data_IF_317227817020
#
_entry.id   IF_317227817020
#
_cell.length_a   1.000
_cell.length_b   1.000
_cell.length_c   1.000
_cell.angle_alpha   90.00
_cell.angle_beta   90.00
_cell.angle_gamma   90.00
#
_symmetry.space_group_name_H-M   'P 1'
#
loop_
_entity.id
_entity.type
_entity.pdbx_description
1 polymer ?
#
# COMPACT_ATOMS: atom_id res chain seq x y z
N UNK A 1 3.09 -12.46 22.50
CA UNK A 1 2.81 -10.61 22.11
C UNK A 1 1.71 -10.36 21.41
N UNK A 2 1.54 -9.23 22.31
CA UNK A 2 -0.19 -8.96 22.02
C UNK A 2 0.11 -7.32 21.10
N UNK A 3 -0.01 -7.64 19.60
CA UNK A 3 -0.46 -6.00 18.90
C UNK A 3 -1.40 -5.70 18.85
N UNK A 4 -1.84 -4.31 18.72
CA UNK A 4 -2.90 -3.81 18.14
C UNK A 4 -2.62 -2.91 17.65
N UNK A 5 -3.04 -2.94 16.26
CA UNK A 5 -3.18 -2.11 15.04
C UNK A 5 -4.26 -0.80 14.96
N UNK A 6 -4.17 0.11 14.42
CA UNK A 6 -4.74 0.78 15.24
C UNK A 6 -5.01 2.25 13.81
N UNK A 7 -6.10 2.37 13.24
CA UNK A 7 -6.70 2.41 11.67
C UNK A 7 -7.65 3.40 12.07
N UNK A 8 -8.21 4.51 11.01
CA UNK A 8 -9.04 5.32 11.14
C UNK A 8 -10.68 4.32 10.51
N UNK A 9 -10.55 3.59 9.58
CA UNK A 9 -11.43 2.88 9.11
C UNK A 9 -11.04 1.45 8.03
N UNK A 10 -11.87 0.72 7.98
CA UNK A 10 -12.22 -0.02 7.35
C UNK A 10 -12.53 0.23 5.81
N UNK A 11 -12.45 1.02 4.93
CA UNK A 11 -12.98 1.04 3.45
C UNK A 11 -12.27 0.68 2.22
N UNK A 12 -12.39 0.53 1.57
CA UNK A 12 -12.05 -0.40 -0.14
C UNK A 12 -10.50 0.60 -0.21
N UNK A 13 -9.35 -0.32 0.12
CA UNK A 13 -8.43 0.89 -0.28
C UNK A 13 -6.68 -0.40 -0.06
N UNK A 14 -5.94 0.23 -0.92
CA UNK A 14 -4.75 -0.40 -0.78
C UNK A 14 -4.08 -1.09 0.52
N UNK A 15 -3.62 0.30 1.65
CA UNK A 15 -3.87 0.36 3.29
C UNK A 15 -4.73 -1.15 4.04
N UNK A 16 -6.27 -0.97 3.79
CA UNK A 16 -6.81 -1.86 4.85
C UNK A 16 -6.64 -3.26 4.19
N UNK A 17 -6.10 -3.45 3.14
CA UNK A 17 -6.63 -4.38 2.40
C UNK A 17 -5.21 -5.32 2.70
N UNK A 18 -3.94 -4.27 2.71
CA UNK A 18 -2.53 -4.68 3.18
C UNK A 18 -2.87 -5.32 5.04
N UNK A 19 -3.26 -3.94 6.08
CA UNK A 19 -3.42 -4.60 7.19
C UNK A 19 -4.66 -6.08 7.08
N UNK A 20 -5.57 -6.14 6.61
CA UNK A 20 -6.19 -7.55 6.57
C UNK A 20 -5.36 -8.68 6.77
N UNK A 21 -4.64 -8.36 5.34
CA UNK A 21 -3.20 -9.78 4.96
C UNK A 21 -2.36 -9.62 6.74
N UNK A 22 -1.69 -8.15 6.96
CA UNK A 22 -0.44 -8.34 7.70
C UNK A 22 -1.31 -9.26 8.95
N UNK A 23 -2.11 -8.67 9.64
CA UNK A 23 -3.17 -8.77 10.62
C UNK A 23 -3.54 -10.52 10.62
N UNK A 24 -3.77 -11.32 9.93
CA UNK A 24 -4.57 -12.50 9.68
C UNK A 24 -2.80 -12.89 9.29
N UNK A 25 -1.55 -12.88 8.98
CA UNK A 25 -0.23 -13.87 9.20
C UNK A 25 0.12 -13.47 10.21
N UNK A 26 0.07 -12.51 10.73
CA UNK A 26 0.28 -12.32 12.49
C UNK A 26 -0.40 -12.75 13.38
N UNK A 27 -1.63 -13.17 13.09
CA UNK A 27 -2.45 -13.97 14.26
C UNK A 27 -1.69 -15.51 13.72
N UNK A 28 -1.80 -16.17 12.47
CA UNK A 28 -1.63 -17.35 12.02
C UNK A 28 -0.20 -17.72 12.50
N UNK A 29 0.92 -16.43 12.77
CA UNK A 29 2.63 -16.55 13.40
C UNK A 29 2.46 -16.88 14.93
N UNK A 30 1.22 -16.65 15.60
CA UNK A 30 0.80 -17.43 16.91
C UNK A 30 0.83 -16.07 17.42
N UNK A 31 1.08 -14.47 17.49
CA UNK A 31 0.60 -13.13 17.85
C UNK A 31 -0.97 -13.09 18.05
N UNK A 32 -0.99 -12.52 18.99
CA UNK A 32 -2.47 -12.18 19.94
C UNK A 32 -2.92 -10.82 18.82
N UNK A 33 -3.29 -10.73 18.00
CA UNK A 33 -3.85 -9.49 17.15
C UNK A 33 -5.10 -9.01 17.36
N UNK A 34 -5.30 -7.49 17.71
CA UNK A 34 -6.18 -6.59 17.83
C UNK A 34 -6.37 -5.93 16.06
N UNK A 35 -7.64 -5.37 15.92
CA UNK A 35 -7.65 -4.18 14.79
C UNK A 35 -8.23 -3.52 15.76
N UNK A 36 -7.91 -2.25 15.72
CA UNK A 36 -9.02 -1.12 16.60
C UNK A 36 -9.36 -0.09 15.66
N UNK A 37 -11.15 -0.08 15.05
CA UNK A 37 -11.02 0.53 13.88
C UNK A 37 -12.03 2.43 14.98
N UNK A 38 -11.41 2.98 14.36
CA UNK A 38 -11.51 4.48 14.89
C UNK A 38 -13.02 5.10 14.83
N UNK A 39 -13.23 5.01 13.72
CA UNK A 39 -14.46 5.57 12.80
C UNK A 39 -15.88 4.62 13.25
N UNK A 40 -16.81 5.09 12.79
CA UNK A 40 -18.25 4.06 12.96
C UNK A 40 -18.24 3.73 11.34
N UNK A 41 -17.94 3.40 10.34
CA UNK A 41 -17.72 3.44 8.80
C UNK A 41 -16.56 2.57 8.48
N UNK A 42 -17.43 1.07 7.80
CA UNK A 42 -16.34 0.38 7.06
C UNK A 42 -17.43 -0.64 6.09
N UNK A 43 -16.50 -1.35 5.39
CA UNK A 43 -17.26 -1.90 4.39
C UNK A 43 -17.08 -3.56 4.84
N UNK A 44 -17.99 -4.22 4.86
CA UNK A 44 -18.22 -5.53 5.41
C UNK A 44 -17.57 -6.51 4.57
N UNK A 45 -17.57 -6.52 3.67
CA UNK A 45 -15.81 -7.78 2.74
C UNK A 45 -14.88 -7.24 3.58
N UNK A 46 -14.31 -6.41 3.67
CA UNK A 46 -13.29 -6.22 4.60
C UNK A 46 -12.75 -6.78 5.72
N UNK A 47 -14.27 -6.13 6.55
CA UNK A 47 -14.59 -6.62 7.87
C UNK A 47 -14.33 -8.33 7.89
N UNK A 48 -14.98 -8.82 6.99
CA UNK A 48 -15.56 -10.10 7.40
C UNK A 48 -13.81 -10.87 6.66
N UNK A 49 -12.94 -10.62 5.89
CA UNK A 49 -11.67 -10.66 5.23
C UNK A 49 -10.76 -11.18 6.66
N UNK A 50 -11.01 -10.90 7.70
CA UNK A 50 -10.09 -10.64 9.01
C UNK A 50 -9.92 -12.55 9.49
N UNK A 51 -9.19 -13.09 9.67
CA UNK A 51 -8.99 -14.34 10.47
C UNK A 51 -9.76 -14.16 12.04
N UNK A 52 -10.63 -15.24 12.23
CA UNK A 52 -11.39 -15.23 13.38
C UNK A 52 -10.22 -15.24 14.57
N UNK A 53 -9.18 -15.58 14.66
CA UNK A 53 -8.33 -15.37 15.45
C UNK A 53 -8.04 -13.78 15.45
N UNK A 54 -8.58 -12.83 14.98
CA UNK A 54 -8.36 -11.20 14.93
C UNK A 54 -9.16 -10.75 15.53
N UNK A 55 -8.88 -9.91 16.77
CA UNK A 55 -10.26 -9.54 17.40
C UNK A 55 -10.29 -8.25 17.09
N UNK A 56 -11.46 -7.39 16.64
CA UNK A 56 -11.58 -5.80 15.88
C UNK A 56 -12.32 -5.24 17.20
N UNK A 57 -11.86 -4.18 17.41
CA UNK A 57 -12.19 -3.03 18.59
C UNK A 57 -13.08 -1.94 18.04
N UNK A 58 -13.86 -1.26 18.02
CA UNK A 58 -14.76 -0.42 17.70
C UNK A 58 -14.63 0.54 18.63
N UNK A 59 -14.11 1.90 18.39
CA UNK A 59 -13.85 3.32 18.84
C UNK A 59 -15.63 4.12 18.46
N UNK A 60 -16.21 3.96 17.32
CA UNK A 60 -17.31 3.92 17.30
C UNK A 60 -17.06 6.03 17.46
N UNK A 61 -16.19 6.46 16.43
CA UNK A 61 -16.15 7.79 16.18
C UNK A 61 -17.08 8.31 14.78
N UNK A 62 -18.09 8.84 15.31
CA UNK A 62 -19.05 9.17 13.56
C UNK A 62 -18.30 9.90 12.88
N UNK A 63 -18.78 9.71 11.80
CA UNK A 63 -18.13 10.18 10.43
C UNK A 63 -18.56 11.57 11.05
N UNK A 64 -17.37 12.60 10.33
CA UNK A 64 -17.39 14.21 10.47
C UNK A 64 -17.69 14.78 11.74
N UNK A 65 -17.64 13.74 12.95
CA UNK A 65 -17.71 14.63 14.44
C UNK A 65 -16.71 15.15 14.61
N UNK A 66 -16.22 16.21 15.27
CA UNK A 66 -15.42 16.71 15.96
C UNK A 66 -15.64 16.99 17.50
N UNK A 67 -16.00 15.84 18.02
CA UNK A 67 -16.28 15.43 19.32
C UNK A 67 -15.14 14.80 19.74
N UNK A 68 -14.11 15.28 20.87
CA UNK A 68 -12.79 14.73 21.18
C UNK A 68 -13.21 13.37 22.14
N UNK A 69 -14.27 12.96 22.52
CA UNK A 69 -14.46 12.03 23.74
C UNK A 69 -13.77 10.93 23.03
N UNK A 70 -13.86 10.24 21.60
CA UNK A 70 -13.03 9.22 21.28
C UNK A 70 -12.07 9.18 21.48
N UNK A 71 -11.25 10.13 21.43
CA UNK A 71 -9.96 10.17 21.99
C UNK A 71 -9.85 9.41 23.59
N UNK A 72 -10.70 9.89 23.98
CA UNK A 72 -10.48 9.45 25.56
C UNK A 72 -10.96 7.86 25.54
N UNK A 73 -12.08 7.54 24.76
CA UNK A 73 -12.52 5.72 24.80
C UNK A 73 -11.26 4.93 23.99
N UNK A 74 -10.84 5.52 22.61
CA UNK A 74 -9.62 5.08 22.27
C UNK A 74 -8.23 4.59 23.57
N UNK A 75 -8.01 5.66 24.19
CA UNK A 75 -6.86 6.01 24.99
C UNK A 75 -7.30 4.47 26.32
N UNK A 76 -8.82 4.54 26.71
CA UNK A 76 -8.99 3.38 27.54
C UNK A 76 -8.92 2.23 27.28
N UNK A 77 -9.38 2.21 25.95
CA UNK A 77 -9.69 0.66 25.58
C UNK A 77 -7.97 0.07 24.84
N UNK A 78 -7.24 1.18 24.95
CA UNK A 78 -5.94 0.28 24.34
C UNK A 78 -4.85 0.29 25.56
N UNK A 79 -5.71 1.21 27.02
CA UNK A 79 -4.95 0.67 28.18
C UNK A 79 -5.79 -0.72 28.61
N UNK A 80 -6.93 -0.88 28.28
CA UNK A 80 -7.52 -1.71 28.83
C UNK A 80 -6.66 -3.54 28.28
N UNK A 81 -6.57 -3.37 26.99
CA UNK A 81 -6.37 -4.26 26.16
C UNK A 81 -4.70 -4.96 26.65
N UNK A 82 -3.87 -3.95 27.24
CA UNK A 82 -2.53 -4.20 28.03
C UNK A 82 -1.69 -4.80 26.33
N UNK A 83 -1.55 -4.04 25.38
CA UNK A 83 -0.51 -4.20 24.34
C UNK A 83 0.61 -4.58 24.77
N UNK A 84 1.48 -5.45 24.20
CA UNK A 84 3.35 -5.15 24.10
C UNK A 84 3.52 -4.09 22.84
N UNK A 85 2.56 -3.66 21.88
CA UNK A 85 2.92 -3.24 21.01
C UNK A 85 1.34 -2.39 20.21
N UNK A 86 1.46 -1.20 19.99
CA UNK A 86 0.48 -0.28 19.13
C UNK A 86 1.17 -0.03 17.99
N UNK A 87 0.54 -0.48 16.62
CA UNK A 87 0.97 -0.34 15.73
C UNK A 87 0.07 0.31 14.94
N UNK A 88 0.47 2.19 14.40
CA UNK A 88 -0.15 2.78 13.99
C UNK A 88 -0.27 3.06 12.62
N UNK A 89 -1.62 3.02 11.69
CA UNK A 89 -1.44 3.00 10.52
C UNK A 89 -1.80 3.98 9.48
N UNK A 90 -2.29 4.78 10.49
CA UNK A 90 -2.39 6.38 9.75
C UNK A 90 -2.09 7.54 10.46
N UNK A 91 -1.44 8.54 9.92
CA UNK A 91 -0.71 9.88 10.87
C UNK A 91 -1.82 9.98 11.72
N UNK A 92 -1.26 11.34 12.57
CA UNK A 92 -2.43 11.95 13.71
C UNK A 92 -2.10 11.07 14.85
N UNK A 93 -2.74 9.81 14.82
CA UNK A 93 -2.62 8.93 16.29
C UNK A 93 -1.33 9.13 17.23
N UNK A 94 -0.42 9.56 16.81
CA UNK A 94 0.49 9.79 17.39
C UNK A 94 0.22 10.98 18.60
N UNK A 95 -0.28 11.62 17.42
CA UNK A 95 -0.50 12.84 18.69
C UNK A 95 -2.08 12.74 19.96
N UNK A 96 -2.87 11.35 19.21
CA UNK A 96 -3.97 11.38 20.20
C UNK A 96 -3.81 10.01 21.15
N UNK A 97 -2.24 9.72 20.95
CA UNK A 97 -1.90 8.66 22.16
C UNK A 97 -2.27 9.64 23.81
N UNK A 98 -2.90 9.21 24.64
CA UNK A 98 -2.28 9.52 26.10
C UNK A 98 -1.08 8.97 27.15
N UNK A 99 -0.33 10.22 26.99
CA UNK A 99 0.43 9.93 28.31
C UNK A 99 2.15 9.42 27.44
N UNK A 100 3.41 9.01 28.42
CA UNK A 100 4.52 8.29 27.76
C UNK A 100 4.47 6.79 27.65
N UNK A 101 3.77 6.18 27.73
CA UNK A 101 3.14 4.82 28.28
C UNK A 101 3.31 4.32 27.03
N UNK A 102 2.06 4.56 26.36
CA UNK A 102 1.34 4.29 25.38
C UNK A 102 2.45 4.89 23.53
N UNK A 103 2.48 5.97 24.00
CA UNK A 103 4.19 6.20 23.20
C UNK A 103 5.14 5.52 23.22
N UNK A 104 5.47 4.85 24.20
CA UNK A 104 6.87 4.19 23.96
C UNK A 104 6.96 2.67 23.52
N UNK A 105 5.42 1.93 23.22
CA UNK A 105 5.15 0.91 22.96
C UNK A 105 4.39 0.66 21.96
N UNK A 106 4.71 2.67 20.83
CA UNK A 106 3.93 2.60 20.00
C UNK A 106 4.49 2.46 18.37
N UNK A 107 4.63 1.89 17.62
CA UNK A 107 5.20 2.09 16.34
C UNK A 107 4.43 2.77 15.29
N UNK A 108 4.73 3.34 14.03
CA UNK A 108 3.75 3.45 13.03
C UNK A 108 4.57 3.47 11.84
N UNK A 109 3.78 2.99 10.61
CA UNK A 109 4.14 2.66 9.23
C UNK A 109 3.92 3.75 8.66
N UNK A 110 4.60 4.44 7.65
CA UNK A 110 4.10 5.68 6.44
C UNK A 110 3.93 5.05 5.66
N UNK A 111 2.63 4.77 4.72
CA UNK A 111 2.08 4.17 3.49
C UNK A 111 2.50 5.01 2.51
N UNK A 112 2.86 6.48 2.68
CA UNK A 112 2.74 7.13 1.21
C UNK A 112 4.25 7.94 1.63
N UNK A 113 4.67 8.50 0.52
CA UNK A 113 5.45 8.95 0.43
C UNK A 113 5.42 10.52 1.77
N UNK A 114 6.17 10.99 2.23
CA UNK A 114 6.06 11.90 3.24
C UNK A 114 5.95 13.13 2.79
N UNK A 115 5.29 13.34 3.61
CA UNK A 115 4.79 15.20 3.31
C UNK A 115 4.58 16.16 4.67
N UNK A 116 4.55 17.52 4.35
CA UNK A 116 4.13 17.96 5.66
C UNK A 116 5.25 18.40 6.40
N UNK A 117 5.11 19.09 7.67
CA UNK A 117 5.95 19.60 8.46
C UNK A 117 6.28 18.63 9.82
N UNK A 118 7.19 18.15 9.91
CA UNK A 118 8.13 17.07 11.00
C UNK A 118 7.20 17.87 12.59
N UNK A 119 7.16 19.42 12.85
CA UNK A 119 6.84 19.84 13.91
C UNK A 119 6.27 21.26 13.27
N UNK A 120 5.39 21.70 14.13
CA UNK A 120 4.19 23.19 13.74
C UNK A 120 4.72 23.59 15.08
N UNK A 121 5.21 24.84 14.77
CA UNK A 121 5.55 25.82 15.82
C UNK A 121 4.25 26.64 15.67
N UNK A 122 3.52 26.67 16.78
CA UNK A 122 2.74 27.22 17.07
C UNK A 122 1.24 27.22 18.40
N UNK A 123 0.97 28.26 18.76
CA UNK A 123 -0.05 28.13 19.76
C UNK A 123 -1.46 27.28 19.51
N UNK A 124 -1.89 27.77 17.94
CA UNK A 124 -2.81 27.55 17.52
C UNK A 124 -2.90 26.26 16.85
N UNK A 125 -1.77 25.64 16.47
CA UNK A 125 -1.64 24.05 16.32
C UNK A 125 -1.49 23.32 17.58
N UNK A 126 -1.13 23.63 18.75
CA UNK A 126 -1.54 22.52 20.25
C UNK A 126 -3.11 22.45 19.81
N UNK A 127 -3.45 23.16 19.93
CA UNK A 127 -5.29 23.62 19.68
C UNK A 127 -6.06 22.92 18.60
N UNK A 128 -5.36 22.91 17.36
CA UNK A 128 -5.69 22.00 16.23
C UNK A 128 -5.34 20.92 15.52
N UNK A 129 -4.81 19.91 16.12
CA UNK A 129 -4.41 18.75 15.84
C UNK A 129 -5.65 18.45 14.96
N UNK A 130 -6.41 18.53 14.71
CA UNK A 130 -7.49 17.67 14.35
C UNK A 130 -7.80 18.09 12.91
N UNK A 131 -7.28 19.12 12.33
CA UNK A 131 -7.75 19.74 11.13
C UNK A 131 -6.95 19.00 9.79
N UNK A 132 -5.44 18.82 10.51
CA UNK A 132 -4.28 17.80 9.28
C UNK A 132 -4.45 16.47 9.27
N UNK A 133 -5.35 15.81 10.17
CA UNK A 133 -5.55 14.35 10.82
C UNK A 133 -5.57 13.55 9.27
N UNK A 134 -6.18 14.40 8.08
CA UNK A 134 -6.23 13.30 7.30
C UNK A 134 -5.68 13.14 5.50
N UNK A 135 -4.65 13.75 5.48
CA UNK A 135 -3.72 13.74 4.61
C UNK A 135 -2.67 12.75 4.52
N UNK A 136 -2.32 11.81 3.18
CA UNK A 136 -1.85 10.75 3.71
C UNK A 136 -0.51 11.06 3.67
N UNK A 137 0.87 10.89 4.48
CA UNK A 137 2.19 11.13 4.08
C UNK A 137 2.44 12.44 5.22
N UNK A 138 1.91 12.54 6.14
CA UNK A 138 2.00 13.50 7.28
C UNK A 138 3.00 13.35 8.41
N UNK A 139 3.62 14.17 8.48
CA UNK A 139 5.03 13.28 9.36
C UNK A 139 4.64 13.82 10.80
N UNK A 140 3.67 15.01 10.93
CA UNK A 140 3.89 15.31 12.26
C UNK A 140 3.47 14.54 13.25
N UNK A 141 4.86 14.52 13.76
CA UNK A 141 5.33 13.63 15.39
C UNK A 141 5.14 12.61 15.15
N UNK A 142 5.59 11.82 13.91
CA UNK A 142 6.12 10.79 14.07
C UNK A 142 7.32 10.27 14.56
N UNK A 143 8.36 11.50 14.77
CA UNK A 143 9.63 11.17 15.79
C UNK A 143 9.12 10.77 17.38
N UNK A 144 8.33 10.99 17.55
CA UNK A 144 7.54 10.56 19.19
C UNK A 144 6.83 8.90 19.30
N UNK A 145 7.32 8.61 18.34
CA UNK A 145 6.67 6.43 18.13
C UNK A 145 8.38 6.16 18.52
N UNK A 146 8.36 5.40 19.23
CA UNK A 146 9.16 4.14 19.52
C UNK A 146 10.04 4.08 18.17
N UNK A 147 9.03 3.62 17.41
CA UNK A 147 9.86 3.05 15.90
C UNK A 147 9.12 3.84 14.71
N UNK A 148 9.69 4.21 13.59
CA UNK A 148 8.77 4.30 12.70
C UNK A 148 9.31 3.33 11.67
N UNK A 149 8.35 2.95 10.48
CA UNK A 149 8.79 2.01 9.58
C UNK A 149 8.46 2.42 8.32
N UNK A 150 9.13 2.27 7.19
CA UNK A 150 8.89 2.55 5.53
C UNK A 150 8.55 1.95 5.08
N UNK A 151 7.39 1.67 4.13
CA UNK A 151 6.60 0.35 3.34
C UNK A 151 7.91 0.29 2.02
N UNK A 152 8.91 1.12 1.93
CA UNK A 152 10.34 1.23 1.00
C UNK A 152 11.02 1.97 1.13
N UNK A 153 12.02 1.31 0.49
CA UNK A 153 13.34 2.53 0.20
C UNK A 153 13.05 4.01 0.00
N UNK A 154 12.52 4.52 -0.69
CA UNK A 154 11.89 5.58 -1.23
C UNK A 154 11.30 6.46 -0.43
N UNK A 155 10.45 5.63 0.19
CA UNK A 155 10.10 6.34 1.61
C UNK A 155 11.03 6.32 2.72
N UNK A 156 11.84 5.65 3.15
CA UNK A 156 12.94 5.52 4.10
C UNK A 156 14.21 7.05 4.11
N UNK A 157 14.41 7.01 2.56
CA UNK A 157 15.47 7.81 2.21
C UNK A 157 14.42 9.46 2.10
N UNK A 158 13.68 9.77 2.01
CA UNK A 158 12.76 10.71 1.52
C UNK A 158 12.33 11.12 3.03
N UNK A 159 12.55 10.12 4.22
CA UNK A 159 11.92 10.07 5.31
C UNK A 159 12.93 10.85 6.49
N UNK A 160 14.02 9.73 5.94
CA UNK A 160 15.50 10.31 6.22
C UNK A 160 16.89 11.98 5.90
N UNK A 161 16.39 12.01 4.14
CA UNK A 161 16.72 13.37 3.86
C UNK A 161 15.87 14.66 4.03
N UNK A 162 14.64 14.28 3.88
CA UNK A 162 13.67 15.91 4.15
C UNK A 162 13.98 15.89 6.14
N UNK A 163 13.54 14.69 6.37
CA UNK A 163 12.76 15.14 7.84
C UNK A 163 13.98 14.86 8.95
N UNK A 164 15.06 13.86 8.24
CA UNK A 164 15.85 13.47 9.17
C UNK A 164 15.29 12.53 10.53
N UNK A 165 14.01 11.33 9.84
CA UNK A 165 13.58 10.78 11.21
C UNK A 165 14.24 9.42 10.43
N UNK A 166 15.04 8.58 11.31
CA UNK A 166 15.30 7.27 11.26
C UNK A 166 13.64 6.59 11.45
N UNK A 167 14.28 5.52 10.19
CA UNK A 167 12.98 4.11 10.01
C UNK A 167 13.62 3.22 9.71
N UNK A 168 13.50 2.11 9.75
CA UNK A 168 13.32 0.81 9.12
C UNK A 168 12.34 0.45 8.07
N UNK A 169 12.78 -0.43 7.27
CA UNK A 169 12.18 -0.25 5.66
C UNK A 169 11.88 -2.00 6.40
N UNK A 170 10.28 -2.33 6.17
CA UNK A 170 9.00 -2.93 6.25
C UNK A 170 8.11 -3.12 4.60
N UNK A 171 8.53 -3.76 4.02
CA UNK A 171 8.17 -3.50 2.78
C UNK A 171 6.34 -4.08 2.77
N UNK A 172 5.28 -3.77 2.37
CA UNK A 172 4.24 -4.14 2.47
C UNK A 172 4.36 -6.13 1.56
N UNK A 173 3.36 -6.63 1.92
CA UNK A 173 3.02 -7.86 1.77
C UNK A 173 2.27 -8.01 0.80
N UNK A 174 1.99 -9.05 0.01
CA UNK A 174 0.40 -9.86 -0.40
C UNK A 174 0.31 -11.02 -0.31
N UNK A 175 -0.49 -11.77 -0.15
CA UNK A 175 -0.43 -13.12 -0.51
C UNK A 175 -0.53 -13.93 -1.05
N UNK A 176 0.79 -13.84 -1.79
CA UNK A 176 1.32 -14.27 -3.14
C UNK A 176 1.47 -16.16 -3.64
N UNK A 177 0.55 -16.46 -2.64
CA UNK A 177 0.28 -17.77 -2.92
C UNK A 177 -0.99 -18.54 -3.46
N UNK A 178 -2.27 -17.11 -3.24
CA UNK A 178 -3.64 -17.20 -3.37
C UNK A 178 -3.87 -16.42 -4.93
N UNK A 179 -2.92 -15.74 -5.84
CA UNK A 179 -2.64 -15.56 -7.13
C UNK A 179 -3.32 -16.69 -7.76
N UNK A 180 -4.16 -16.93 -8.99
CA UNK A 180 -4.47 -17.60 -10.19
C UNK A 180 -3.37 -17.04 -11.35
N UNK A 181 -2.43 -18.17 -11.46
CA UNK A 181 -1.29 -18.60 -12.46
C UNK A 181 -2.22 -17.92 -14.18
N UNK A 182 -1.22 -16.95 -14.48
CA UNK A 182 -0.87 -17.04 -16.29
C UNK A 182 0.07 -18.06 -16.60
N UNK A 183 -1.17 -18.83 -17.82
CA UNK A 183 -0.88 -20.33 -17.56
C UNK A 183 0.62 -19.60 -19.39
N UNK A 184 1.54 -20.68 -20.00
CA UNK A 184 2.52 -20.49 -20.80
C UNK A 184 2.19 -20.11 -22.19
N UNK A 185 0.64 -19.12 -22.25
CA UNK A 185 0.14 -18.85 -23.69
C UNK A 185 1.00 -17.48 -24.48
N UNK A 186 1.04 -17.54 -25.17
CA UNK A 186 1.74 -16.30 -26.33
C UNK A 186 1.04 -14.98 -25.80
N UNK A 187 1.47 -14.10 -26.22
CA UNK A 187 0.50 -12.95 -26.53
C UNK A 187 -0.36 -12.87 -26.94
N UNK A 188 -1.96 -11.61 -26.47
CA UNK A 188 -3.04 -12.21 -27.21
C UNK A 188 -2.89 -10.57 -28.61
N UNK A 189 -3.82 -10.90 -29.46
CA UNK A 189 -4.17 -9.90 -29.92
C UNK A 189 -5.21 -9.34 -30.67
N UNK A 190 -5.52 -7.92 -30.04
CA UNK A 190 -4.77 -7.27 -29.36
C UNK A 190 -3.89 -7.63 -28.18
N UNK A 191 -2.74 -7.57 -27.52
CA UNK A 191 -2.18 -7.63 -26.33
C UNK A 191 -3.41 -7.14 -25.24
N UNK A 192 -3.41 -8.09 -24.11
CA UNK A 192 -4.26 -7.51 -23.31
C UNK A 192 -3.27 -6.57 -21.93
N UNK A 193 -3.98 -5.66 -21.72
CA UNK A 193 -3.18 -5.02 -20.81
C UNK A 193 -4.18 -4.61 -19.55
N UNK A 194 -3.13 -4.43 -18.57
CA UNK A 194 -4.50 -3.98 -17.56
C UNK A 194 -3.70 -3.06 -16.36
N UNK A 195 -3.98 -2.44 -15.98
CA UNK A 195 -4.22 -1.25 -15.01
C UNK A 195 -4.90 -1.45 -13.59
N UNK A 196 -4.46 -2.10 -12.21
CA UNK A 196 -5.76 -2.34 -11.16
C UNK A 196 -4.96 -1.11 -10.18
N UNK A 197 -5.94 0.38 -9.98
CA UNK A 197 -5.89 1.18 -9.13
C UNK A 197 -6.91 2.34 -8.71
N UNK A 198 -6.89 2.92 -7.97
CA UNK A 198 -7.50 4.47 -7.87
C UNK A 198 -7.44 5.05 -9.04
N UNK A 199 -8.40 5.43 -9.64
CA UNK A 199 -8.55 6.21 -11.10
C UNK A 199 -8.54 7.78 -10.87
N UNK A 200 -7.18 8.06 -10.25
CA UNK A 200 -6.75 9.35 -10.31
C UNK A 200 -5.44 9.35 -11.24
N UNK A 201 -5.70 9.69 -12.17
CA UNK A 201 -4.29 10.29 -13.39
C UNK A 201 -3.63 10.90 -13.04
N UNK A 202 -3.59 11.91 -12.36
CA UNK A 202 -2.19 12.80 -11.73
C UNK A 202 -1.21 12.13 -10.79
N UNK A 203 -1.60 10.94 -10.08
CA UNK A 203 -0.83 10.29 -9.18
C UNK A 203 -0.63 9.10 -10.19
N UNK A 204 -1.67 8.26 -10.70
CA UNK A 204 -1.44 6.78 -11.07
C UNK A 204 -1.47 6.79 -12.87
N UNK A 205 -1.00 7.75 -13.65
CA UNK A 205 -0.59 7.93 -14.89
C UNK A 205 -1.85 7.06 -16.03
N UNK A 206 -3.18 6.63 -15.39
CA UNK A 206 -4.18 6.25 -16.35
C UNK A 206 -4.05 7.04 -17.91
N UNK A 207 -3.90 8.18 -17.97
CA UNK A 207 -3.89 9.24 -18.98
C UNK A 207 -2.89 9.42 -20.00
N UNK A 208 -1.41 8.68 -19.43
CA UNK A 208 -0.35 8.39 -19.99
C UNK A 208 -0.49 6.54 -20.78
N UNK A 209 -0.99 5.87 -20.14
CA UNK A 209 -1.57 4.59 -20.80
C UNK A 209 -2.32 4.96 -21.99
N UNK A 210 -3.77 5.44 -21.82
CA UNK A 210 -4.30 5.88 -22.81
C UNK A 210 -3.95 6.39 -23.90
N UNK A 211 -3.16 7.43 -23.74
CA UNK A 211 -1.98 7.92 -24.77
C UNK A 211 -0.78 7.04 -25.31
N UNK A 212 -0.20 5.89 -24.71
CA UNK A 212 0.83 5.10 -25.46
C UNK A 212 -0.41 4.21 -25.88
N UNK A 213 -1.52 3.57 -25.25
CA UNK A 213 -2.41 2.65 -26.73
C UNK A 213 -2.78 3.25 -27.74
N UNK A 214 -3.32 4.80 -27.76
CA UNK A 214 -3.42 5.64 -28.89
C UNK A 214 -2.17 5.36 -30.45
N UNK A 215 -1.40 5.62 -29.45
CA UNK A 215 0.22 5.29 -30.41
C UNK A 215 0.48 4.05 -30.89
N UNK A 216 -0.33 2.52 -30.22
CA UNK A 216 0.04 1.49 -30.64
C UNK A 216 -0.91 1.12 -31.78
N UNK A 217 -1.92 1.83 -31.95
CA UNK A 217 -2.86 1.46 -33.57
C UNK A 217 -3.58 0.02 -33.37
N UNK A 218 -4.44 -0.23 -32.11
CA UNK A 218 -5.29 -1.19 -32.41
C UNK A 218 -4.19 -2.58 -31.52
N UNK A 219 -2.74 -2.71 -31.64
CA UNK A 219 -2.11 -3.79 -31.06
C UNK A 219 -2.09 -3.78 -29.61
N UNK A 220 -3.23 -3.12 -28.84
CA UNK A 220 -3.11 -3.67 -27.51
C UNK A 220 -4.78 -3.01 -27.34
N UNK A 221 -5.15 -4.01 -26.46
CA UNK A 221 -6.46 -3.57 -25.42
C UNK A 221 -6.47 -3.14 -24.02
N UNK A 222 -6.41 -2.31 -23.21
CA UNK A 222 -6.59 -1.40 -22.02
C UNK A 222 -7.64 -2.00 -21.16
N UNK A 223 -7.87 -2.59 -20.29
CA UNK A 223 -8.41 -2.54 -19.06
C UNK A 223 -8.27 -1.98 -17.54
N UNK A 224 -9.15 -1.11 -17.33
CA UNK A 224 -8.40 -0.32 -15.78
C UNK A 224 -9.78 -0.81 -15.27
N UNK A 225 -8.94 -0.80 -14.01
CA UNK A 225 -9.75 -1.68 -12.61
C UNK A 225 -9.25 -0.65 -11.41
N UNK A 226 -10.53 -0.61 -11.27
CA UNK A 226 -11.01 0.48 -10.25
C UNK A 226 -11.90 1.95 -10.27
N UNK A 227 -12.19 2.46 -8.95
CA UNK A 227 -12.94 4.28 -9.72
C UNK A 227 -12.36 4.90 -8.86
N UNK A 228 -12.91 6.15 -9.46
CA UNK A 228 -12.38 7.56 -8.75
C UNK A 228 -12.60 8.68 -9.77
N UNK A 229 -11.98 10.06 -9.47
CA UNK A 229 -12.58 11.09 -9.76
C UNK A 229 -12.37 11.13 -11.11
N UNK A 230 -11.46 10.75 -11.78
CA UNK A 230 -10.65 10.43 -13.02
C UNK A 230 -11.46 9.76 -14.28
N UNK A 231 -12.35 8.92 -13.61
CA UNK A 231 -12.89 8.20 -14.51
C UNK A 231 -13.63 8.96 -15.91
N UNK A 232 -14.12 9.73 -15.83
CA UNK A 232 -15.03 10.55 -17.00
C UNK A 232 -14.15 11.51 -17.91
N UNK A 233 -13.04 12.10 -17.19
CA UNK A 233 -12.26 12.41 -17.97
C UNK A 233 -11.10 11.34 -18.85
N UNK A 234 -10.92 10.18 -18.27
CA UNK A 234 -10.35 9.21 -18.96
C UNK A 234 -11.18 7.87 -20.10
N UNK A 235 -12.38 8.44 -20.09
CA UNK A 235 -13.46 7.68 -20.88
C UNK A 235 -13.59 8.86 -22.27
N UNK A 236 -13.91 10.19 -22.05
CA UNK A 236 -13.60 11.20 -23.02
C UNK A 236 -11.99 10.60 -23.82
N UNK A 237 -10.96 11.24 -23.06
CA UNK A 237 -9.63 10.96 -23.76
C UNK A 237 -9.81 9.45 -24.59
N UNK A 238 -10.43 8.74 -24.10
CA UNK A 238 -10.06 7.31 -25.00
C UNK A 238 -11.32 7.44 -26.51
N UNK A 239 -12.49 7.84 -25.94
CA UNK A 239 -13.15 7.87 -26.92
C UNK A 239 -12.87 9.02 -28.01
N UNK A 240 -11.98 9.82 -27.60
CA UNK A 240 -11.39 11.44 -28.53
C UNK A 240 -9.93 10.73 -29.78
N UNK A 241 -9.89 9.78 -28.91
CA UNK A 241 -8.61 8.91 -29.75
C UNK A 241 -8.73 7.78 -30.55
N UNK A 242 -10.65 7.26 -30.48
CA UNK A 242 -10.71 6.23 -31.11
C UNK A 242 -10.38 4.70 -30.80
N UNK A 243 -10.39 5.03 -29.13
CA UNK A 243 -10.22 3.53 -28.32
C UNK A 243 -11.54 3.24 -27.70
N UNK A 244 -12.05 3.46 -28.07
CA UNK A 244 -13.46 3.25 -27.45
C UNK A 244 -14.09 1.94 -26.94
N UNK A 245 -13.33 0.75 -28.45
CA UNK A 245 -13.86 -0.51 -28.08
C UNK A 245 -12.59 -1.13 -27.33
N UNK A 246 -11.10 -0.64 -27.59
CA UNK A 246 -10.31 -1.22 -26.77
C UNK A 246 -9.49 -0.43 -25.52
N UNK A 247 -10.47 0.54 -24.92
CA UNK A 247 -10.25 1.14 -23.49
C UNK A 247 -11.59 0.36 -22.62
N UNK A 248 -11.32 0.13 -21.79
CA UNK A 248 -12.61 -0.80 -21.17
C UNK A 248 -12.31 -0.27 -19.17
N UNK A 249 -13.63 0.11 -18.89
CA UNK A 249 -13.51 0.46 -17.76
C UNK A 249 -14.40 -0.78 -16.73
N UNK A 250 -13.52 -1.21 -15.76
CA UNK A 250 -14.41 -2.53 -15.34
C UNK A 250 -14.98 -2.38 -13.53
N UNK A 251 -14.47 -1.13 -13.46
CA UNK A 251 -15.00 -0.60 -12.04
C UNK A 251 -14.37 -1.39 -10.71
N UNK A 252 -14.33 -0.88 -9.63
CA UNK A 252 -13.92 -1.63 -8.64
C UNK A 252 -14.21 -2.94 -8.63
N UNK A 253 -13.17 -3.77 -8.38
CA UNK A 253 -12.85 -5.29 -7.78
C UNK A 253 -12.82 -5.88 -6.56
N UNK A 254 -13.34 -6.49 -6.11
CA UNK A 254 -13.12 -7.52 -5.00
C UNK A 254 -11.04 -8.32 -5.32
N UNK A 255 -10.75 -8.47 -4.04
CA UNK A 255 -9.29 -8.70 -3.80
C UNK A 255 -9.44 -10.17 -4.32
N UNK A 256 -10.46 -10.74 -4.10
CA UNK A 256 -10.89 -12.25 -4.28
C UNK A 256 -10.73 -12.15 -6.45
N UNK A 257 -11.44 -10.76 -6.99
CA UNK A 257 -11.62 -11.05 -7.98
C UNK A 257 -10.16 -10.60 -8.82
N UNK A 258 -9.69 -9.91 -8.16
CA UNK A 258 -8.39 -9.29 -8.85
C UNK A 258 -7.44 -10.42 -8.80
N UNK A 259 -7.31 -11.56 -7.44
CA UNK A 259 -6.63 -12.61 -7.44
C UNK A 259 -6.72 -13.41 -9.06
N UNK A 260 -7.94 -13.29 -8.93
CA UNK A 260 -8.73 -14.51 -10.47
C UNK A 260 -8.32 -14.01 -11.57
N UNK A 261 -8.52 -12.49 -11.47
CA UNK A 261 -8.62 -12.14 -13.12
C UNK A 261 -7.42 -11.61 -13.85
N UNK A 262 -5.91 -11.52 -12.69
CA UNK A 262 -4.86 -10.98 -13.55
C UNK A 262 -4.33 -11.78 -14.04
N UNK A 263 -4.34 -13.02 -14.24
CA UNK A 263 -3.89 -14.12 -14.81
C UNK A 263 -4.55 -14.34 -16.32
N UNK A 264 -5.28 -13.60 -16.56
CA UNK A 264 -6.20 -13.32 -17.97
C UNK A 264 -5.51 -12.14 -19.36
N UNK A 265 -4.40 -11.46 -18.40
CA UNK A 265 -3.65 -10.71 -18.90
C UNK A 265 -2.23 -11.02 -19.90
N UNK A 266 -2.04 -10.22 -20.42
CA UNK A 266 -0.58 -10.60 -21.50
C UNK A 266 0.34 -8.94 -20.57
N UNK A 267 0.13 -8.33 -20.03
CA UNK A 267 1.35 -7.14 -19.31
C UNK A 267 -0.09 -6.47 -18.46
N UNK A 268 0.69 -6.27 -17.13
CA UNK A 268 0.19 -5.23 -16.33
C UNK A 268 1.30 -4.22 -16.57
N UNK A 269 0.67 -3.09 -16.21
CA UNK A 269 1.14 -1.52 -16.49
C UNK A 269 0.87 -0.85 -15.13
N UNK A 270 1.75 0.00 -14.86
CA UNK A 270 1.62 1.01 -13.83
C UNK A 270 2.23 2.14 -13.90
N UNK A 271 2.12 2.90 -14.89
CA UNK A 271 2.05 4.16 -14.94
C UNK A 271 2.49 5.08 -14.00
N UNK A 272 2.21 4.77 -12.46
CA UNK A 272 2.15 6.18 -11.31
C UNK A 272 3.29 6.72 -12.06
N UNK A 273 2.88 8.44 -11.45
CA UNK A 273 3.19 9.39 -11.29
C UNK A 273 3.78 9.72 -10.07
N UNK A 274 3.10 9.38 -8.94
CA UNK A 274 3.66 9.18 -7.30
C UNK A 274 3.72 7.88 -6.67
N UNK A 275 3.89 6.89 -6.47
CA UNK A 275 3.68 5.92 -5.85
C UNK A 275 4.79 4.99 -4.94
N UNK A 276 3.49 5.04 -3.59
CA UNK A 276 5.37 4.95 -2.21
C UNK A 276 5.68 3.21 -2.63
N UNK A 277 4.59 2.22 -3.01
CA UNK A 277 5.63 0.62 -3.16
C UNK A 277 4.79 0.16 -4.57
N UNK A 278 3.39 0.22 -4.96
CA UNK A 278 2.77 -0.36 -5.58
C UNK A 278 2.83 -2.32 -5.25
N UNK A 279 1.79 -2.32 -4.36
CA UNK A 279 1.21 -3.31 -4.12
C UNK A 279 0.67 -4.03 -5.66
N UNK A 280 0.02 -3.40 -6.22
CA UNK A 280 -0.89 -4.45 -7.57
C UNK A 280 0.32 -4.45 -8.27
N UNK A 281 1.50 -4.09 -8.20
CA UNK A 281 2.49 -4.37 -9.26
C UNK A 281 3.13 -6.10 -8.72
N UNK A 282 3.69 -5.92 -7.30
CA UNK A 282 3.62 -7.17 -6.67
C UNK A 282 2.17 -8.66 -7.05
N UNK A 283 1.13 -7.99 -6.89
CA UNK A 283 -0.12 -8.76 -6.74
C UNK A 283 0.08 -9.21 -8.85
N UNK A 284 0.16 -8.60 -9.83
CA UNK A 284 0.99 -8.62 -10.93
C UNK A 284 1.54 -9.75 -11.38
N UNK A 285 2.68 -9.46 -10.65
CA UNK A 285 4.22 -10.54 -10.12
C UNK A 285 3.86 -11.57 -9.90
N UNK A 286 2.99 -11.90 -8.68
CA UNK A 286 2.56 -13.20 -8.24
C UNK A 286 1.62 -13.96 -9.06
N UNK A 287 0.52 -13.25 -9.99
CA UNK A 287 -0.27 -13.90 -11.39
C UNK A 287 0.71 -14.51 -12.09
N UNK A 288 2.49 -13.96 -12.39
CA UNK A 288 3.17 -14.49 -13.37
C UNK A 288 3.22 -13.42 -14.66
N UNK A 289 2.07 -12.79 -14.33
CA UNK A 289 2.16 -11.45 -15.16
C UNK A 289 3.20 -10.17 -15.56
N UNK A 290 3.89 -10.73 -17.14
CA UNK A 290 4.76 -9.50 -17.13
C UNK A 290 4.40 -8.31 -16.57
N UNK A 291 5.35 -7.54 -16.18
CA UNK A 291 4.89 -6.15 -15.35
C UNK A 291 5.84 -4.84 -16.36
N UNK A 292 5.40 -3.80 -16.56
CA UNK A 292 5.65 -2.66 -17.07
C UNK A 292 5.20 -1.53 -15.86
N UNK A 293 6.47 -0.35 -15.06
CA UNK A 293 6.14 0.34 -14.71
C UNK A 293 7.19 1.76 -14.82
N UNK A 294 6.74 2.66 -14.17
CA UNK A 294 7.34 3.99 -14.09
C UNK A 294 8.82 3.89 -13.43
N UNK A 295 10.13 4.02 -13.96
CA UNK A 295 10.91 4.19 -13.72
C UNK A 295 10.89 5.24 -11.96
N UNK A 296 11.90 5.56 -11.22
CA UNK A 296 12.02 6.41 -9.80
C UNK A 296 10.77 6.33 -8.71
N UNK A 297 10.18 5.25 -9.06
CA UNK A 297 8.92 5.66 -8.12
C UNK A 297 8.82 3.51 -7.33
N UNK A 298 8.39 3.75 -6.15
CA UNK A 298 8.42 2.53 -5.49
C UNK A 298 7.89 1.02 -6.10
N UNK A 299 7.04 1.13 -7.34
CA UNK A 299 6.97 -0.05 -8.35
C UNK A 299 8.69 -0.71 -9.00
N UNK A 300 9.28 0.68 -9.54
CA UNK A 300 10.41 0.23 -9.67
C UNK A 300 11.35 -0.19 -8.63
N UNK A 301 11.41 -0.16 -7.65
CA UNK A 301 12.02 -0.95 -6.37
C UNK A 301 11.08 -2.45 -5.92
N UNK A 302 9.84 -2.70 -6.71
CA UNK A 302 9.27 -3.75 -6.42
C UNK A 302 9.70 -4.65 -7.26
N UNK A 303 10.05 -4.27 -8.62
CA UNK A 303 10.54 -5.11 -9.51
C UNK A 303 12.37 -4.96 -10.08
N UNK A 304 12.58 -4.26 -8.36
CA UNK A 304 14.09 -4.42 -8.75
C UNK A 304 14.80 -3.69 -10.31
N UNK A 305 13.97 -2.40 -10.34
CA UNK A 305 14.16 -2.05 -11.76
C UNK A 305 14.13 -2.54 -12.78
N UNK A 306 14.51 -3.03 -14.02
CA UNK A 306 14.41 -3.76 -14.98
C UNK A 306 14.80 -5.27 -14.98
N UNK A 307 15.24 -5.83 -13.68
CA UNK A 307 15.17 -7.16 -13.47
C UNK A 307 14.41 -8.31 -13.52
N UNK A 308 13.02 -7.83 -12.82
CA UNK A 308 11.66 -8.53 -12.91
C UNK A 308 10.76 -7.74 -13.50
N UNK A 309 11.14 -6.74 -14.09
CA UNK A 309 10.14 -6.54 -15.00
C UNK A 309 10.48 -5.33 -16.33
N UNK A 310 9.99 -4.41 -16.42
CA UNK A 310 10.33 -3.35 -17.31
C UNK A 310 10.39 -1.86 -17.20
N UNK A 311 11.01 -0.81 -16.85
CA UNK A 311 10.80 0.36 -16.02
C UNK A 311 10.66 1.61 -17.71
N UNK A 312 9.66 2.75 -17.75
CA UNK A 312 9.81 3.64 -18.54
C UNK A 312 9.86 4.77 -17.94
N UNK A 313 10.33 5.89 -18.52
CA UNK A 313 10.67 7.15 -18.39
C UNK A 313 9.23 8.10 -17.33
N UNK A 314 9.52 8.15 -15.97
CA UNK A 314 7.85 8.51 -15.51
C UNK A 314 7.26 9.89 -16.13
N UNK A 315 6.00 10.01 -16.56
CA UNK A 315 5.50 10.81 -16.91
C UNK A 315 5.69 11.04 -18.68
N UNK A 316 6.27 10.03 -19.04
CA UNK A 316 6.55 9.88 -20.77
C UNK A 316 5.77 8.90 -21.77
N UNK A 317 4.35 9.53 -21.97
CA UNK A 317 3.75 8.25 -22.85
C UNK A 317 4.52 7.82 -23.90
N UNK A 318 4.95 8.31 -24.75
CA UNK A 318 5.56 7.78 -25.68
C UNK A 318 7.15 7.23 -25.33
N UNK A 319 7.56 6.92 -24.73
CA UNK A 319 8.33 5.73 -23.72
C UNK A 319 7.61 4.45 -23.26
N UNK A 320 6.63 4.79 -22.41
CA UNK A 320 5.55 4.15 -22.38
C UNK A 320 5.06 3.18 -23.57
N UNK A 321 4.56 3.79 -24.56
CA UNK A 321 4.51 3.40 -25.89
C UNK A 321 5.50 2.31 -26.67
N UNK A 322 6.53 2.84 -26.62
CA UNK A 322 8.03 1.77 -26.94
C UNK A 322 8.47 0.75 -25.88
N UNK A 323 8.11 1.41 -25.01
CA UNK A 323 8.52 0.02 -23.92
C UNK A 323 7.44 -1.04 -23.93
N UNK A 324 6.25 -0.68 -24.16
CA UNK A 324 5.15 -2.05 -24.26
C UNK A 324 4.88 -1.99 -26.21
N UNK A 325 5.46 -1.76 -26.77
CA UNK A 325 5.66 -2.54 -28.22
C UNK A 325 7.32 -3.20 -28.24
N UNK A 326 8.18 -3.03 -27.11
CA UNK A 326 9.36 -3.81 -27.53
C UNK A 326 8.62 -5.20 -26.44
N UNK A 327 8.20 -5.09 -25.53
CA UNK A 327 7.09 -6.36 -24.68
C UNK A 327 6.62 -6.98 -25.52
N UNK A 328 5.65 -6.59 -26.56
CA UNK A 328 5.43 -7.08 -27.09
C UNK A 328 5.89 -8.39 -28.43
N UNK A 329 6.66 -7.51 -29.06
CA UNK A 329 7.95 -7.83 -29.91
C UNK A 329 8.92 -9.06 -29.19
N UNK A 330 9.08 -9.34 -27.83
CA UNK A 330 10.15 -9.84 -27.15
C UNK A 330 9.23 -10.76 -26.40
N UNK A 331 7.97 -11.23 -26.20
CA UNK A 331 7.33 -11.98 -25.45
C UNK A 331 7.39 -12.97 -25.16
N UNK A 332 8.01 -13.79 -25.49
CA UNK A 332 8.89 -14.85 -25.08
C UNK A 332 9.88 -14.77 -23.74
N UNK A 333 10.98 -13.33 -23.91
CA UNK A 333 11.69 -12.76 -22.54
C UNK A 333 10.44 -12.36 -21.37
N UNK A 334 9.45 -11.74 -21.75
CA UNK A 334 8.54 -11.39 -21.13
C UNK A 334 7.85 -12.42 -20.30
N UNK A 335 7.97 -13.37 -20.95
CA UNK A 335 7.53 -14.65 -20.05
C UNK A 335 8.76 -15.28 -19.04
N UNK A 336 9.56 -15.13 -19.51
CA UNK A 336 11.03 -15.87 -18.29
C UNK A 336 11.23 -14.77 -17.18
N UNK A 337 11.01 -13.43 -17.70
CA UNK A 337 11.00 -11.94 -16.50
C UNK A 337 10.09 -12.51 -15.82
N UNK A 338 8.96 -12.76 -16.41
CA UNK A 338 7.70 -12.98 -15.28
C UNK A 338 7.71 -14.21 -14.51
N UNK A 339 8.22 -15.40 -14.78
CA UNK A 339 8.42 -16.68 -13.94
C UNK A 339 9.62 -15.86 -12.63
N UNK A 340 10.76 -15.19 -13.01
CA UNK A 340 11.80 -14.94 -12.42
C UNK A 340 11.24 -14.20 -11.06
N UNK A 341 10.40 -13.17 -11.52
CA UNK A 341 9.51 -11.89 -10.95
C UNK A 341 8.38 -12.56 -9.94
N UNK A 342 7.36 -13.36 -9.89
CA UNK A 342 6.88 -14.36 -9.20
C UNK A 342 7.53 -15.11 -8.02
N UNK A 343 8.81 -15.81 -8.42
CA UNK A 343 9.46 -16.41 -7.31
C UNK A 343 10.55 -15.12 -6.46
N UNK A 344 11.08 -14.23 -6.66
CA UNK A 344 10.72 -12.90 -6.09
C UNK A 344 9.81 -12.48 -5.73
N UNK A 345 8.84 -12.16 -5.50
CA UNK A 345 7.76 -11.80 -5.22
C UNK A 345 7.23 -12.61 -3.68
N UNK A 346 7.29 -13.92 -4.21
CA UNK A 346 6.85 -15.32 -2.78
C UNK A 346 7.96 -14.94 -2.27
N UNK A 347 9.46 -14.53 -2.12
CA UNK A 347 10.73 -15.05 -1.36
C UNK A 347 10.75 -13.45 -0.57
N UNK A 348 10.03 -12.58 -1.41
CA UNK A 348 10.71 -11.48 -0.43
C UNK A 348 9.16 -10.05 -0.52
N UNK A 349 8.31 -10.35 -0.59
CA UNK A 349 7.06 -9.23 -0.63
C UNK A 349 6.15 -10.50 -0.37
N UNK A 350 5.75 -11.82 -0.27
CA UNK A 350 4.53 -12.90 0.77
C UNK A 350 4.73 -12.30 1.90
N UNK A 351 3.20 -12.04 2.31
CA UNK A 351 2.32 -10.88 3.20
C UNK A 351 3.20 -12.15 4.61
N UNK A 352 3.36 -13.31 4.87
CA UNK A 352 3.77 -13.74 5.73
C UNK A 352 5.73 -13.48 6.08
N UNK A 353 6.34 -12.84 5.20
CA UNK A 353 8.04 -12.02 5.16
C UNK A 353 7.69 -11.16 5.98
N UNK A 354 6.77 -10.45 5.67
CA UNK A 354 6.38 -8.89 5.52
C UNK A 354 5.69 -9.30 7.46
N UNK A 355 5.10 -9.99 8.05
CA UNK A 355 4.38 -10.29 8.90
C UNK A 355 5.41 -10.63 9.81
N UNK A 356 6.06 -11.43 9.87
CA UNK A 356 7.24 -11.95 10.28
C UNK A 356 8.39 -10.75 10.61
N UNK A 357 8.85 -10.12 9.35
CA UNK A 357 9.85 -8.95 9.28
C UNK A 357 9.35 -7.94 10.65
N UNK A 358 7.78 -7.95 10.72
CA UNK A 358 7.38 -6.49 12.13
C UNK A 358 7.53 -7.38 13.25
N UNK A 359 6.94 -8.58 13.07
CA UNK A 359 7.18 -9.55 14.53
C UNK A 359 8.75 -9.32 15.44
N UNK A 360 9.70 -9.49 14.43
CA UNK A 360 11.12 -9.25 14.74
C UNK A 360 11.17 -7.92 15.24
N UNK A 361 10.99 -6.89 14.58
CA UNK A 361 10.93 -5.59 15.00
C UNK A 361 10.49 -5.48 15.86
N UNK A 362 8.74 -5.42 16.75
CA UNK A 362 8.79 -5.68 17.70
C UNK A 362 9.13 -6.26 18.61
N UNK A 363 9.60 -7.46 18.81
CA UNK A 363 10.73 -8.33 19.82
C UNK A 363 11.91 -7.57 19.96
N UNK A 364 12.79 -6.67 18.92
CA UNK A 364 13.68 -6.11 19.33
C UNK A 364 13.41 -4.97 20.20
N UNK A 365 12.31 -4.37 19.33
CA UNK A 365 12.40 -2.80 20.53
C UNK A 365 11.61 -3.38 22.02
N UNK A 366 11.10 -4.40 22.34
CA UNK A 366 10.43 -4.82 23.39
C UNK A 366 11.56 -4.89 24.58
N UNK A 367 12.44 -5.53 23.31
CA UNK A 367 13.59 -6.28 24.55
C UNK A 367 14.82 -4.86 25.35
N UNK A 368 15.00 -4.38 24.02
CA UNK A 368 15.93 -3.05 24.08
C UNK A 368 15.27 -1.96 25.27
N UNK A 369 14.10 -2.35 25.78
CA UNK A 369 13.07 -1.64 27.23
C UNK A 369 13.35 -2.47 28.36
N UNK A 370 13.63 -3.65 27.96
CA UNK A 370 13.62 -4.49 29.30
C UNK A 370 14.45 -4.59 29.49
N UNK A 371 15.98 -4.26 28.87
CA UNK A 371 17.51 -4.05 29.18
C UNK A 371 17.99 -2.75 30.08
N UNK A 372 17.13 -1.72 29.21
CA UNK A 372 17.41 -0.36 29.85
C UNK A 372 16.92 0.10 31.34
N UNK A 373 15.76 -0.86 31.60
CA UNK A 373 15.31 -0.94 32.74
C UNK A 373 15.45 -2.01 33.88
N UNK A 374 16.59 -2.79 33.79
CA UNK A 374 17.71 -3.53 34.53
C UNK A 374 18.54 -2.43 35.03
N UNK A 375 18.96 -2.08 33.91
CA UNK A 375 20.49 -0.84 33.86
C UNK A 375 20.11 0.35 35.07
N UNK A 376 19.15 1.09 34.68
CA UNK A 376 18.43 2.39 35.48
C UNK A 376 18.10 2.01 37.01
N UNK A 377 17.80 0.83 37.48
CA UNK A 377 17.21 0.82 38.66
C UNK A 377 18.81 0.04 39.44
N UNK A 378 20.23 0.71 39.06
CA UNK A 378 21.02 0.65 40.54
C UNK A 378 21.00 2.12 41.43
#
# INVERSE_FOLDING_TARGET
MKVVHVVWGLTFGGIETMLVNIANAQARAGAEVRVMIVNDYWDEPIVSSFDRRVKLLYVHKRKGSGNPFFIVRMNRMLLREKPDVVHLHAKGFVTLLAGKGLKRIACQTLHDMPSGALRREGMIYRLLPMLDITQPGNVTCIDKVRQVFAISRAVHDALWEKYGVASRVVCNGIPAAEFRLRGERGAGAPLRVVQVSRLDHLKKGQDLLVEAAARLRGRVAVDFVGAGASLELLKRMAAERGLGQLVRFLGKKTQEEVKAMLADYDLFVQPSRFEGFGLTVAEGMAAGVPVLVSAGEGPAEVTCGDLYGWTFENGNAERLAASMAYVLSHYGEALEKAKAARRHVRETYDVSVTANKYLEEYKRFIMADSEKSLIGGG
#
